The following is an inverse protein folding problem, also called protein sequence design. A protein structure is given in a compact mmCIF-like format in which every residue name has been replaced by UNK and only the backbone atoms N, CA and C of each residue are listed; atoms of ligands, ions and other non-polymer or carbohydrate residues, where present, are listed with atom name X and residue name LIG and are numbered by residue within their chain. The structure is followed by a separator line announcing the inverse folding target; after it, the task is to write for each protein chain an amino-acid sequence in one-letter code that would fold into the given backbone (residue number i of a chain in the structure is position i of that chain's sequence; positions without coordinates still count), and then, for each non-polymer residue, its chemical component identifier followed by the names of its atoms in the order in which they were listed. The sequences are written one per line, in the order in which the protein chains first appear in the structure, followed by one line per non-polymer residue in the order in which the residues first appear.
data_IF_905775606703
#
_entry.id   IF_905775606703
#
_cell.length_a   1.000
_cell.length_b   1.000
_cell.length_c   1.000
_cell.angle_alpha   90.00
_cell.angle_beta   90.00
_cell.angle_gamma   90.00
#
_symmetry.space_group_name_H-M   'P 1'
#
loop_
_entity.id
_entity.type
_entity.pdbx_description
1 polymer ?
#
# COMPACT_ATOMS: atom_id res chain seq x y z
N UNK A 1 8.30 -12.90 1.06
CA UNK A 1 9.61 -13.53 2.28
C UNK A 1 8.70 -13.88 3.40
N UNK A 2 8.52 -15.31 3.70
CA UNK A 2 7.99 -15.01 4.66
C UNK A 2 8.42 -14.93 6.20
N UNK A 3 7.87 -13.78 7.12
CA UNK A 3 8.42 -13.47 8.57
C UNK A 3 8.46 -14.87 9.46
N UNK A 4 9.45 -15.33 9.48
CA UNK A 4 9.72 -16.21 10.31
C UNK A 4 10.36 -15.52 11.70
N UNK A 5 9.24 -15.71 12.78
CA UNK A 5 10.04 -15.52 14.17
C UNK A 5 9.71 -16.75 14.81
N UNK A 6 10.59 -17.48 15.64
CA UNK A 6 10.94 -18.79 16.23
C UNK A 6 10.08 -19.44 17.05
N UNK A 7 8.43 -19.01 16.83
CA UNK A 7 7.40 -19.59 17.11
C UNK A 7 6.43 -20.14 16.06
N UNK A 8 6.48 -19.96 14.86
CA UNK A 8 5.75 -20.84 14.24
C UNK A 8 5.20 -19.54 13.26
N UNK A 9 3.83 -20.26 12.55
CA UNK A 9 3.45 -19.42 11.94
C UNK A 9 1.98 -18.94 12.62
N UNK A 10 1.89 -17.38 12.71
CA UNK A 10 1.38 -16.36 13.45
C UNK A 10 -0.33 -16.63 12.77
N UNK A 11 -0.98 -16.85 13.72
CA UNK A 11 -2.68 -17.06 13.30
C UNK A 11 -3.04 -15.28 13.39
N UNK A 12 -2.96 -14.74 12.09
CA UNK A 12 -3.92 -13.37 12.01
C UNK A 12 -4.69 -12.89 13.36
N UNK A 13 -5.83 -14.16 13.50
CA UNK A 13 -6.99 -13.48 14.08
C UNK A 13 -6.49 -14.17 15.69
N UNK A 14 -5.51 -14.50 15.76
CA UNK A 14 -5.06 -14.91 17.38
C UNK A 14 -3.50 -14.19 17.68
N UNK A 15 -3.30 -13.25 16.89
CA UNK A 15 -2.12 -12.32 16.83
C UNK A 15 -3.01 -11.25 18.40
N UNK A 16 -2.07 -11.58 19.05
CA UNK A 16 -2.47 -9.85 20.77
C UNK A 16 -2.11 -8.86 19.89
N UNK A 17 -2.88 -7.80 20.01
CA UNK A 17 -2.30 -6.53 19.30
C UNK A 17 -0.87 -5.94 19.89
N UNK A 18 0.35 -6.63 19.63
CA UNK A 18 1.64 -6.88 19.82
C UNK A 18 2.47 -5.00 19.41
N UNK A 19 2.30 -4.34 20.59
CA UNK A 19 3.23 -3.22 20.45
C UNK A 19 4.61 -3.22 19.63
N UNK A 20 5.17 -4.46 19.89
CA UNK A 20 6.28 -4.92 19.50
C UNK A 20 5.88 -4.87 18.07
N UNK A 21 5.16 -5.66 17.08
CA UNK A 21 4.56 -5.71 15.70
C UNK A 21 4.57 -4.14 15.01
N UNK A 22 3.41 -3.76 16.01
CA UNK A 22 3.31 -2.70 15.51
C UNK A 22 4.62 -1.90 15.01
N UNK A 23 5.57 -1.51 16.57
CA UNK A 23 6.82 -0.86 15.89
C UNK A 23 7.36 -0.95 14.76
N UNK A 24 7.89 -2.43 14.53
CA UNK A 24 8.01 -3.38 13.79
C UNK A 24 7.95 -2.83 12.04
N UNK A 25 6.44 -2.88 12.09
CA UNK A 25 5.90 -2.88 10.83
C UNK A 25 6.36 -0.73 10.96
N UNK A 26 6.15 -0.54 11.53
CA UNK A 26 6.41 1.21 11.44
C UNK A 26 7.81 1.80 10.66
N UNK A 27 8.57 0.26 11.28
CA UNK A 27 10.11 0.67 11.10
C UNK A 27 10.15 0.56 9.18
N UNK A 28 9.72 -0.56 9.48
CA UNK A 28 9.59 -1.01 7.80
C UNK A 28 8.69 -0.34 6.48
N UNK A 29 7.90 0.23 7.43
CA UNK A 29 6.68 1.35 6.18
C UNK A 29 7.75 2.47 6.35
N UNK A 30 8.43 2.87 7.02
CA UNK A 30 9.12 4.18 6.97
C UNK A 30 10.52 3.91 6.13
N UNK A 31 10.86 2.65 5.92
CA UNK A 31 12.09 2.24 5.19
C UNK A 31 12.01 1.96 4.22
N UNK A 32 10.43 1.55 3.66
CA UNK A 32 10.02 0.94 2.36
C UNK A 32 9.73 2.27 1.46
N UNK A 33 9.04 3.96 2.07
CA UNK A 33 8.65 5.04 1.90
C UNK A 33 9.79 5.93 1.76
N UNK A 34 11.43 5.95 2.72
CA UNK A 34 12.24 6.36 2.67
C UNK A 34 13.04 5.70 0.90
N UNK A 35 13.31 4.36 0.83
CA UNK A 35 13.79 3.90 -0.44
C UNK A 35 12.69 4.21 -1.73
N UNK A 36 11.76 4.34 -1.92
CA UNK A 36 10.85 5.06 -2.90
C UNK A 36 11.31 6.20 -3.49
N UNK A 37 10.92 7.34 -1.81
CA UNK A 37 11.51 8.54 -2.45
C UNK A 37 13.25 8.61 -2.85
N UNK A 38 14.04 8.00 -2.16
CA UNK A 38 15.41 8.25 -2.79
C UNK A 38 15.46 7.25 -4.37
N UNK A 39 14.72 6.86 -4.59
CA UNK A 39 15.02 6.12 -5.90
C UNK A 39 14.34 7.11 -7.21
N UNK A 40 13.21 8.08 -6.25
CA UNK A 40 12.42 9.01 -7.02
C UNK A 40 13.19 10.22 -7.61
N UNK A 41 14.35 10.53 -6.76
CA UNK A 41 14.91 11.77 -6.65
C UNK A 41 16.01 11.48 -7.74
N UNK A 42 16.46 10.09 -8.14
CA UNK A 42 17.45 9.54 -9.24
C UNK A 42 17.41 9.77 -9.82
N UNK A 43 15.71 8.85 -10.95
CA UNK A 43 14.79 8.25 -11.57
C UNK A 43 13.64 8.82 -11.66
N UNK A 44 13.32 9.04 -13.29
CA UNK A 44 12.02 9.22 -13.09
C UNK A 44 11.08 8.33 -13.19
N UNK A 45 9.81 8.59 -12.19
CA UNK A 45 8.95 7.14 -11.72
C UNK A 45 8.36 6.32 -13.27
N UNK A 46 8.44 7.09 -14.35
CA UNK A 46 7.76 6.31 -15.42
C UNK A 46 8.90 4.80 -16.02
N UNK A 47 9.92 5.16 -15.69
CA UNK A 47 11.05 4.02 -15.40
C UNK A 47 11.00 2.86 -14.08
N UNK A 48 10.06 2.81 -13.29
CA UNK A 48 10.05 2.29 -12.19
C UNK A 48 9.17 1.28 -12.25
N UNK A 49 9.45 -0.21 -11.86
CA UNK A 49 8.64 -0.85 -11.79
C UNK A 49 8.49 -1.66 -10.13
N UNK A 50 7.08 -1.49 -9.48
CA UNK A 50 6.72 -2.12 -8.51
C UNK A 50 6.69 -3.80 -8.58
N UNK A 51 5.89 -4.06 -9.66
CA UNK A 51 5.90 -5.52 -9.58
C UNK A 51 5.83 -6.20 -11.28
N UNK A 52 5.77 -7.39 -11.10
CA UNK A 52 5.77 -7.88 -12.29
C UNK A 52 4.41 -7.41 -13.36
N UNK A 53 3.13 -7.24 -12.29
CA UNK A 53 2.18 -7.52 -13.08
C UNK A 53 1.22 -6.04 -12.77
N UNK A 54 2.75 -4.92 -12.98
CA UNK A 54 1.64 -3.47 -13.12
C UNK A 54 0.94 -3.09 -14.27
N UNK A 55 1.45 -3.49 -15.14
CA UNK A 55 0.51 -3.18 -16.57
C UNK A 55 -1.12 -3.67 -15.87
N UNK A 56 -0.68 -4.82 -15.61
CA UNK A 56 -2.45 -5.69 -15.34
C UNK A 56 -2.91 -4.94 -14.14
N UNK A 57 -2.19 -4.52 -13.36
CA UNK A 57 -2.89 -4.23 -12.13
C UNK A 57 -3.32 -2.68 -12.44
N UNK A 58 -2.54 -1.86 -13.29
CA UNK A 58 -3.15 -0.81 -13.61
C UNK A 58 -4.18 -0.58 -14.58
N UNK A 59 -4.28 -1.30 -15.42
CA UNK A 59 -5.41 -2.12 -16.83
C UNK A 59 -6.68 -2.01 -15.26
N UNK A 60 -6.61 -3.36 -14.62
CA UNK A 60 -7.66 -3.48 -13.72
C UNK A 60 -8.06 -2.01 -12.61
N UNK A 61 -7.04 -1.52 -12.46
CA UNK A 61 -7.42 0.04 -11.62
C UNK A 61 -8.50 0.72 -11.75
N UNK A 62 -8.09 1.16 -13.57
CA UNK A 62 -8.72 1.69 -14.71
C UNK A 62 -10.46 1.24 -14.65
N UNK A 63 -10.26 0.43 -14.68
CA UNK A 63 -11.93 -0.55 -14.86
C UNK A 63 -12.19 -0.47 -13.91
N UNK A 64 -11.80 -0.68 -12.92
CA UNK A 64 -12.61 -0.89 -11.24
C UNK A 64 -12.95 0.67 -11.01
N UNK A 65 -11.88 1.57 -11.15
CA UNK A 65 -11.99 3.04 -10.55
C UNK A 65 -12.12 3.91 -11.86
N UNK A 66 -12.76 3.69 -12.70
CA UNK A 66 -12.89 4.93 -13.87
C UNK A 66 -13.11 6.20 -13.30
N UNK A 67 -13.47 6.71 -12.17
CA UNK A 67 -13.61 8.00 -12.30
C UNK A 67 -12.59 8.91 -10.91
N UNK A 68 -11.73 7.88 -10.74
CA UNK A 68 -10.45 8.12 -9.95
C UNK A 68 -9.60 9.29 -10.46
N UNK A 69 -9.49 10.42 -9.51
CA UNK A 69 -8.42 10.91 -10.25
C UNK A 69 -6.70 11.25 -10.06
N UNK A 70 -5.90 10.57 -10.59
CA UNK A 70 -4.64 10.55 -10.33
C UNK A 70 -3.69 11.60 -9.75
N UNK A 71 -4.09 13.07 -10.41
CA UNK A 71 -3.70 14.38 -10.03
C UNK A 71 -4.15 14.54 -8.79
N UNK A 72 -5.86 14.48 -8.65
CA UNK A 72 -6.22 15.33 -7.04
C UNK A 72 -5.47 14.50 -6.10
N UNK A 73 -5.69 15.28 -5.21
CA UNK A 73 -5.39 14.47 -3.12
C UNK A 73 -7.00 13.36 -3.31
N UNK A 74 -6.25 12.08 -2.60
CA UNK A 74 -7.22 11.32 -2.40
C UNK A 74 -8.04 11.54 -1.58
N UNK A 75 -9.29 11.17 -1.85
CA UNK A 75 -10.46 11.19 -1.01
C UNK A 75 -10.47 10.26 0.06
N UNK A 76 -9.86 10.05 1.54
CA UNK A 76 -10.02 9.34 1.98
C UNK A 76 -11.32 8.74 2.60
N UNK A 77 -12.12 9.36 3.32
CA UNK A 77 -13.85 9.40 3.36
C UNK A 77 -14.05 8.72 2.61
N UNK A 78 -14.18 9.06 1.27
CA UNK A 78 -14.83 7.82 0.22
C UNK A 78 -14.26 6.63 0.42
N UNK A 79 -12.58 6.41 0.86
CA UNK A 79 -12.18 4.85 0.49
C UNK A 79 -12.91 4.54 2.20
N UNK A 80 -12.33 4.96 3.05
CA UNK A 80 -12.94 4.60 4.52
C UNK A 80 -14.79 4.13 4.78
N UNK A 81 -15.43 4.55 3.27
CA UNK A 81 -16.92 4.16 3.68
C UNK A 81 -17.07 3.18 3.86
N UNK A 82 -18.64 2.33 3.86
CA UNK A 82 -18.36 1.02 3.47
C UNK A 82 -18.38 0.81 2.16
N UNK A 83 -18.74 1.29 0.93
CA UNK A 83 -18.65 0.70 0.02
C UNK A 83 -17.11 0.76 -0.86
N UNK A 84 -16.45 1.91 -0.31
CA UNK A 84 -15.14 2.03 -0.64
C UNK A 84 -14.07 0.47 -0.16
N UNK A 85 -14.47 0.65 0.99
CA UNK A 85 -13.65 -0.86 2.17
C UNK A 85 -13.89 -1.67 1.16
N UNK A 86 -15.43 -2.01 0.46
CA UNK A 86 -15.81 -3.07 -0.08
C UNK A 86 -15.56 -3.16 -1.27
N UNK A 87 -14.95 -2.37 -2.30
CA UNK A 87 -14.70 -2.36 -3.48
C UNK A 87 -12.89 -1.89 -3.54
N UNK A 88 -12.30 -1.75 -2.41
CA UNK A 88 -10.98 -1.47 -2.45
C UNK A 88 -10.28 -3.39 -1.80
N UNK A 89 -11.14 -3.55 -1.24
CA UNK A 89 -11.49 -5.38 -0.44
C UNK A 89 -11.11 -6.20 -2.02
N UNK A 90 -12.43 -6.43 -2.96
CA UNK A 90 -12.80 -7.41 -4.08
C UNK A 90 -11.54 -6.44 -5.15
N UNK A 91 -10.79 -5.62 -5.16
CA UNK A 91 -9.55 -4.89 -6.09
C UNK A 91 -8.63 -5.58 -5.42
N UNK A 92 -7.99 -5.56 -4.04
CA UNK A 92 -6.82 -6.46 -3.54
C UNK A 92 -6.85 -7.84 -3.75
N UNK A 93 -8.51 -8.46 -3.61
CA UNK A 93 -8.46 -9.89 -3.47
C UNK A 93 -7.72 -10.55 -4.46
N UNK A 94 -8.08 -9.99 -5.64
CA UNK A 94 -7.91 -10.30 -6.94
C UNK A 94 -6.53 -10.50 -6.96
N UNK A 95 -4.79 -10.18 -6.27
CA UNK A 95 -3.85 -9.91 -6.47
C UNK A 95 -3.42 -11.22 -5.15
N UNK A 96 -4.03 -11.93 -4.60
CA UNK A 96 -3.61 -12.25 -3.10
C UNK A 96 -2.69 -13.35 -3.86
N UNK A 97 -3.13 -14.08 -4.75
CA UNK A 97 -2.19 -14.90 -5.37
C UNK A 97 -1.11 -14.86 -5.85
N UNK A 98 -1.24 -13.54 -6.21
CA UNK A 98 -0.39 -13.48 -7.56
C UNK A 98 0.52 -12.16 -6.98
N UNK A 99 0.72 -11.52 -5.80
CA UNK A 99 1.50 -10.47 -5.27
C UNK A 99 1.40 -11.11 -3.75
N UNK A 100 2.64 -12.03 -3.54
CA UNK A 100 3.47 -12.20 -2.74
C UNK A 100 2.68 -11.17 -1.06
N UNK A 101 3.51 -9.94 -1.13
CA UNK A 101 3.00 -9.01 0.06
C UNK A 101 1.80 -8.11 -0.31
N UNK A 102 0.58 -8.33 -0.57
CA UNK A 102 -0.31 -7.65 -1.43
C UNK A 102 -0.86 -6.90 -0.02
N UNK A 103 -0.94 -7.22 1.26
CA UNK A 103 -1.54 -6.96 2.25
C UNK A 103 -0.50 -6.07 3.20
N UNK A 104 1.00 -6.02 2.50
CA UNK A 104 1.76 -4.90 3.39
C UNK A 104 1.47 -3.83 3.19
N UNK A 105 1.94 -3.26 4.83
CA UNK A 105 1.75 -1.76 5.00
C UNK A 105 2.27 -0.75 4.02
N UNK A 106 1.84 0.44 3.28
CA UNK A 106 2.89 1.09 2.95
C UNK A 106 2.13 2.53 2.91
N UNK A 107 3.67 3.61 3.46
CA UNK A 107 3.12 5.04 3.31
C UNK A 107 3.00 5.48 2.10
N UNK A 108 1.44 6.45 1.05
CA UNK A 108 1.68 6.67 0.07
C UNK A 108 1.16 8.25 0.20
N UNK A 109 1.59 9.27 -0.58
CA UNK A 109 1.59 10.67 -0.64
C UNK A 109 0.26 10.72 -0.92
N UNK A 110 -0.50 11.27 0.01
CA UNK A 110 -2.42 11.75 -0.19
C UNK A 110 -2.30 12.41 -1.60
N UNK A 111 -1.64 12.60 -2.25
CA UNK A 111 -1.35 14.09 -3.09
C UNK A 111 0.17 13.86 -4.03
N UNK A 112 -0.18 13.16 -5.69
CA UNK A 112 1.16 13.32 -6.63
C UNK A 112 2.43 14.52 -6.40
N UNK A 113 1.73 15.66 -6.02
CA UNK A 113 2.59 16.57 -6.53
C UNK A 113 3.11 17.73 -4.66
N UNK A 114 2.70 16.79 -3.55
CA UNK A 114 3.23 17.04 -2.32
C UNK A 114 4.56 16.19 -1.96
N UNK A 115 5.11 16.52 -0.71
CA UNK A 115 6.37 15.39 -0.30
C UNK A 115 5.49 14.57 0.74
N UNK A 116 6.19 13.95 1.42
CA UNK A 116 5.78 13.11 2.62
C UNK A 116 6.10 13.80 3.89
N UNK A 117 4.63 13.96 4.25
CA UNK A 117 4.37 15.46 5.59
C UNK A 117 3.02 13.99 6.51
N UNK A 118 3.67 14.97 7.58
CA UNK A 118 2.44 14.30 8.56
C UNK A 118 0.82 14.13 8.26
N UNK A 119 0.33 15.38 7.64
CA UNK A 119 -1.09 15.51 6.89
C UNK A 119 -1.23 15.16 5.47
N UNK A 120 -0.30 14.86 4.88
CA UNK A 120 0.00 14.95 2.94
C UNK A 120 0.50 13.41 2.83
N UNK A 121 0.34 12.55 3.99
CA UNK A 121 0.83 10.89 4.19
C UNK A 121 -0.10 9.82 4.43
N UNK A 122 -1.00 9.11 3.61
CA UNK A 122 -1.73 8.07 4.04
C UNK A 122 -1.22 6.83 4.14
N UNK A 123 -1.60 6.33 4.99
CA UNK A 123 -1.63 4.81 5.47
C UNK A 123 -2.45 4.05 4.38
N UNK A 124 -1.32 2.86 3.45
CA UNK A 124 -2.52 1.65 2.63
C UNK A 124 -2.33 0.84 3.68
N UNK A 125 -2.99 -0.11 3.83
CA UNK A 125 -3.40 -1.88 4.39
C UNK A 125 -3.88 -2.41 3.50
#
# INVERSE_FOLDING_TARGET
MSLTSPAGPINADEAPNSEEIEKQFAVKVVEHMTTYWSILEKLPGSKLRLTRYDDEIHEHFKTEFPDFDLTATIDEDGMKNKEGKEKWREFIEKYQQKVEDYNFGTMLRANPAWEYGEKETIFGE
#
